data_IF_720922109497
#
_entry.id   IF_720922109497
#
_cell.length_a   1.000
_cell.length_b   1.000
_cell.length_c   1.000
_cell.angle_alpha   90.00
_cell.angle_beta   90.00
_cell.angle_gamma   90.00
#
_symmetry.space_group_name_H-M   'P 1'
#
loop_
_entity.id
_entity.type
_entity.pdbx_description
1 polymer ?
#
# COMPACT_ATOMS: atom_id res chain seq x y z
N UNK A 1 -41.28 10.66 35.33
CA UNK A 1 -40.75 10.23 33.35
C UNK A 1 -39.66 10.19 33.49
N UNK A 2 -39.26 8.54 33.38
CA UNK A 2 -37.55 8.70 33.15
C UNK A 2 -37.12 8.64 31.67
N UNK A 3 -36.23 9.39 31.27
CA UNK A 3 -35.64 9.68 29.93
C UNK A 3 -35.26 8.52 29.82
N UNK A 4 -35.21 7.83 28.94
CA UNK A 4 -34.28 6.84 28.85
C UNK A 4 -33.68 7.30 27.38
N UNK A 5 -31.97 7.31 28.17
CA UNK A 5 -31.14 8.45 27.33
C UNK A 5 -30.96 6.84 26.30
N UNK A 6 -31.42 6.58 25.07
CA UNK A 6 -30.62 5.58 24.17
C UNK A 6 -29.33 6.04 23.79
N UNK A 7 -28.28 5.42 24.22
CA UNK A 7 -27.07 5.20 23.67
C UNK A 7 -27.38 4.65 22.61
N UNK A 8 -26.53 5.15 21.25
CA UNK A 8 -26.47 4.38 20.30
C UNK A 8 -25.71 3.05 20.27
N UNK A 9 -26.10 2.04 19.75
CA UNK A 9 -25.48 0.73 19.82
C UNK A 9 -24.38 0.40 19.04
N UNK A 10 -23.36 0.37 20.15
CA UNK A 10 -22.33 0.35 18.88
C UNK A 10 -22.59 -0.91 17.57
N UNK A 11 -21.91 -0.01 16.82
CA UNK A 11 -22.14 -0.80 15.41
C UNK A 11 -21.38 -2.02 15.90
N UNK A 12 -22.41 -3.37 15.91
CA UNK A 12 -21.35 -4.59 16.27
C UNK A 12 -20.60 -4.65 14.78
N UNK A 13 -19.00 -4.69 15.24
CA UNK A 13 -17.88 -5.43 13.90
C UNK A 13 -17.93 -6.13 13.36
N UNK A 14 -18.65 -6.23 12.43
CA UNK A 14 -19.45 -7.40 11.70
C UNK A 14 -18.03 -7.84 10.49
N UNK A 15 -17.58 -9.16 10.69
CA UNK A 15 -16.86 -9.50 9.35
C UNK A 15 -17.35 -10.20 8.48
N UNK A 16 -17.52 -10.58 6.99
CA UNK A 16 -18.48 -11.27 6.58
C UNK A 16 -17.63 -12.01 5.72
N UNK A 17 -17.46 -13.24 4.40
CA UNK A 17 -17.04 -12.91 3.56
C UNK A 17 -18.22 -12.67 2.15
N UNK A 18 -17.67 -12.03 1.52
CA UNK A 18 -18.29 -11.89 0.18
C UNK A 18 -17.49 -12.03 -1.14
N UNK A 19 -18.16 -12.79 -1.79
CA UNK A 19 -17.29 -13.60 -3.18
C UNK A 19 -15.59 -14.11 -3.12
N UNK A 20 -14.84 -13.20 -3.41
CA UNK A 20 -13.24 -13.04 -2.67
C UNK A 20 -12.80 -12.59 -1.49
N UNK A 21 -13.48 -11.51 -0.62
CA UNK A 21 -13.03 -11.19 -0.13
C UNK A 21 -13.66 -11.36 1.42
N UNK A 22 -12.89 -11.36 2.47
CA UNK A 22 -13.27 -11.05 3.79
C UNK A 22 -13.59 -9.50 4.36
N UNK A 23 -15.08 -9.22 4.26
CA UNK A 23 -15.14 -7.62 4.53
C UNK A 23 -15.29 -7.14 5.79
N UNK A 24 -14.45 -6.65 6.28
CA UNK A 24 -14.45 -6.00 7.78
C UNK A 24 -15.21 -4.49 8.03
N UNK A 25 -16.24 -4.27 8.74
CA UNK A 25 -16.40 -2.48 9.16
C UNK A 25 -15.82 -2.37 10.28
N UNK A 26 -15.55 -1.71 10.69
CA UNK A 26 -14.96 -1.09 12.25
C UNK A 26 -13.60 -1.98 12.87
N UNK A 27 -13.69 -3.12 12.80
CA UNK A 27 -12.57 -3.98 12.71
C UNK A 27 -12.11 -4.32 11.83
N UNK A 28 -10.82 -5.16 12.65
CA UNK A 28 -9.70 -6.24 11.75
C UNK A 28 -10.55 -7.70 12.16
N UNK A 29 -10.29 -8.67 11.13
CA UNK A 29 -10.92 -10.04 11.54
C UNK A 29 -10.06 -10.49 12.84
N UNK A 30 -11.36 -11.33 12.92
CA UNK A 30 -10.38 -12.10 14.01
C UNK A 30 -9.83 -13.54 13.47
N UNK A 31 -9.15 -14.01 14.27
CA UNK A 31 -8.56 -15.30 14.08
C UNK A 31 -9.84 -16.45 13.52
N UNK A 32 -10.33 -16.58 13.69
CA UNK A 32 -11.21 -17.93 13.73
C UNK A 32 -11.90 -17.50 12.30
N UNK A 33 -12.24 -16.29 11.42
CA UNK A 33 -12.74 -15.86 10.44
C UNK A 33 -12.17 -15.90 9.49
N UNK A 34 -10.61 -16.04 10.05
CA UNK A 34 -9.62 -15.97 8.76
C UNK A 34 -9.18 -17.64 8.86
N UNK A 35 -9.21 -18.04 9.86
CA UNK A 35 -9.16 -19.57 9.50
C UNK A 35 -10.33 -20.32 9.02
N UNK A 36 -11.35 -19.68 8.83
CA UNK A 36 -12.92 -19.99 8.17
C UNK A 36 -12.65 -19.93 7.02
N UNK A 37 -12.20 -18.51 6.37
CA UNK A 37 -11.72 -17.69 4.78
C UNK A 37 -10.69 -18.28 4.73
N UNK A 38 -9.77 -19.59 5.03
CA UNK A 38 -8.69 -20.01 4.76
C UNK A 38 -7.32 -19.67 3.71
N UNK A 39 -6.81 -20.39 2.99
CA UNK A 39 -5.36 -19.64 2.13
C UNK A 39 -5.72 -18.97 1.32
N UNK A 40 -5.02 -18.06 1.04
CA UNK A 40 -4.92 -16.96 -0.18
C UNK A 40 -6.47 -15.70 -0.19
N UNK A 41 -6.84 -15.82 1.66
CA UNK A 41 -7.51 -14.56 1.50
C UNK A 41 -7.64 -12.97 0.92
N UNK A 42 -8.27 -12.90 0.47
CA UNK A 42 -8.20 -11.26 0.29
C UNK A 42 -9.19 -10.55 1.44
N UNK A 43 -8.58 -9.70 2.33
CA UNK A 43 -9.73 -8.78 3.59
C UNK A 43 -9.20 -7.56 2.89
N UNK A 44 -10.90 -7.01 3.67
CA UNK A 44 -11.10 -5.68 3.06
C UNK A 44 -11.57 -5.01 4.43
N UNK A 45 -11.20 -3.89 4.79
CA UNK A 45 -11.20 -3.13 6.27
C UNK A 45 -12.02 -1.46 5.82
N UNK A 46 -13.29 -1.13 6.19
CA UNK A 46 -13.96 -0.36 6.09
C UNK A 46 -13.79 0.08 7.41
N UNK A 47 -13.69 1.95 7.44
CA UNK A 47 -14.44 2.30 8.72
C UNK A 47 -13.70 1.70 10.43
N UNK A 48 -12.43 1.76 10.23
CA UNK A 48 -11.57 1.39 11.11
C UNK A 48 -10.92 2.51 12.01
N UNK A 49 -11.15 2.73 13.45
CA UNK A 49 -10.02 3.59 13.70
C UNK A 49 -9.78 3.36 14.97
N UNK A 50 -8.30 2.85 15.09
CA UNK A 50 -7.39 2.51 16.28
C UNK A 50 -6.06 1.99 15.55
N UNK A 51 -5.21 1.07 16.00
CA UNK A 51 -4.13 0.55 15.96
C UNK A 51 -4.23 -0.98 15.05
N UNK A 52 -3.19 -1.25 13.82
CA UNK A 52 -2.80 -2.23 13.21
C UNK A 52 -2.06 -2.97 14.04
N UNK A 53 -2.72 -4.18 15.13
CA UNK A 53 -1.83 -5.02 16.06
C UNK A 53 -2.76 -5.99 16.08
N UNK A 54 -2.34 -7.35 15.87
CA UNK A 54 -2.39 -8.61 15.94
C UNK A 54 -1.65 -9.44 17.28
N UNK A 55 -2.65 -10.16 17.92
CA UNK A 55 -2.05 -11.12 19.00
C UNK A 55 -2.80 -12.27 18.78
N UNK A 56 -2.04 -13.22 18.19
CA UNK A 56 -2.55 -14.61 17.40
C UNK A 56 -1.04 -15.44 17.77
N UNK A 57 -2.01 -16.82 18.01
CA UNK A 57 -0.78 -17.83 18.86
C UNK A 57 -0.38 -18.58 17.65
N UNK A 58 1.58 -18.82 17.80
CA UNK A 58 2.54 -19.50 16.61
C UNK A 58 1.67 -20.11 15.48
N UNK A 59 0.83 -20.91 15.63
CA UNK A 59 0.09 -21.45 14.77
C UNK A 59 -0.50 -21.08 13.36
N UNK A 60 -0.15 -20.72 12.05
CA UNK A 60 -0.61 -20.14 11.39
C UNK A 60 -0.61 -21.05 10.00
N UNK A 61 -0.65 -21.99 9.92
CA UNK A 61 -0.41 -22.83 8.65
C UNK A 61 -2.06 -23.16 8.22
N UNK A 62 -3.32 -22.69 8.36
CA UNK A 62 -4.31 -22.80 8.65
C UNK A 62 -5.30 -21.49 7.79
N UNK A 63 -4.20 -20.16 7.58
CA UNK A 63 -4.90 -19.45 7.05
C UNK A 63 -3.91 -18.68 5.76
N UNK A 64 -3.93 -17.34 5.53
CA UNK A 64 -2.93 -16.77 4.80
C UNK A 64 -3.75 -15.85 4.06
N UNK A 65 -3.45 -14.70 4.33
CA UNK A 65 -3.93 -13.38 3.39
C UNK A 65 -2.68 -12.86 1.73
N UNK A 66 -3.36 -13.04 1.11
CA UNK A 66 -3.02 -12.50 0.01
C UNK A 66 -2.72 -10.64 -0.23
N UNK A 67 -4.11 -9.99 0.16
CA UNK A 67 -4.49 -8.87 -0.20
C UNK A 67 -4.97 -8.37 0.86
N UNK A 68 -4.41 -7.16 1.38
CA UNK A 68 -5.16 -6.57 2.56
C UNK A 68 -5.26 -4.95 2.21
N UNK A 69 -6.74 -4.77 2.07
CA UNK A 69 -7.03 -3.47 1.57
C UNK A 69 -7.92 -2.82 2.95
N UNK A 70 -7.28 -1.44 3.20
CA UNK A 70 -8.11 -1.06 4.13
C UNK A 70 -8.60 1.10 3.46
N UNK A 71 -9.42 1.43 3.62
CA UNK A 71 -10.87 2.33 3.27
C UNK A 71 -11.54 3.03 4.07
N UNK A 72 -11.58 4.13 3.98
CA UNK A 72 -11.95 5.42 5.02
C UNK A 72 -11.48 5.22 6.36
N UNK A 73 -10.60 4.83 6.75
CA UNK A 73 -9.86 4.65 8.18
C UNK A 73 -9.32 5.56 9.14
N UNK A 74 -8.91 5.20 10.07
CA UNK A 74 -7.85 6.38 10.56
C UNK A 74 -7.11 5.14 11.60
N UNK A 75 -5.65 5.37 11.18
CA UNK A 75 -4.72 4.17 11.76
C UNK A 75 -4.19 5.46 12.84
N UNK A 76 -4.16 4.62 13.71
CA UNK A 76 -3.25 5.68 14.58
C UNK A 76 -1.76 4.84 15.18
N UNK A 77 -1.13 4.06 14.59
CA UNK A 77 -0.44 3.34 14.55
C UNK A 77 -0.27 1.99 14.21
N UNK A 78 0.90 1.03 13.86
CA UNK A 78 0.96 -0.20 13.20
C UNK A 78 2.00 -0.60 14.15
N UNK A 79 1.91 -1.88 14.85
CA UNK A 79 2.71 -2.29 14.92
C UNK A 79 3.53 -3.43 14.68
N UNK A 80 5.05 -3.81 15.12
CA UNK A 80 6.26 -3.87 13.74
C UNK A 80 5.33 -5.25 13.34
N UNK A 81 6.07 -5.74 12.28
CA UNK A 81 5.88 -6.95 11.30
C UNK A 81 4.53 -7.21 11.24
N UNK A 82 3.44 -6.32 11.62
CA UNK A 82 1.99 -6.36 12.16
C UNK A 82 1.63 -7.14 10.23
N UNK A 83 1.95 -7.03 8.78
CA UNK A 83 1.45 -6.95 7.85
C UNK A 83 2.04 -8.75 7.36
N UNK A 84 3.09 -8.84 8.17
CA UNK A 84 3.80 -10.14 7.79
C UNK A 84 2.99 -11.18 8.86
N UNK A 85 2.66 -10.63 10.01
CA UNK A 85 1.70 -11.70 11.28
C UNK A 85 0.69 -12.12 11.01
N UNK A 86 0.12 -10.53 10.24
CA UNK A 86 -1.42 -10.91 9.55
C UNK A 86 -1.76 -11.53 8.80
N UNK A 87 -0.89 -12.09 7.69
CA UNK A 87 -1.29 -12.11 6.58
C UNK A 87 -0.57 -14.13 6.82
N UNK A 88 0.06 -14.45 7.23
CA UNK A 88 1.12 -15.73 7.32
C UNK A 88 2.27 -15.45 6.63
N UNK A 89 2.95 -14.26 6.21
CA UNK A 89 4.06 -13.68 5.20
C UNK A 89 3.46 -14.05 3.93
N UNK A 90 2.26 -14.27 3.69
CA UNK A 90 1.88 -14.03 2.18
C UNK A 90 1.27 -13.36 1.56
N UNK A 91 1.44 -11.66 2.06
CA UNK A 91 0.82 -10.98 1.73
C UNK A 91 1.55 -10.46 0.38
N UNK A 92 0.54 -9.92 -0.67
CA UNK A 92 1.22 -10.41 -2.10
C UNK A 92 0.78 -8.67 -2.68
N UNK A 93 -0.53 -7.92 -2.19
CA UNK A 93 -1.11 -6.68 -2.67
C UNK A 93 -1.30 -5.90 -0.98
N UNK A 94 -1.11 -4.54 -0.99
CA UNK A 94 -1.34 -3.57 0.18
C UNK A 94 -1.98 -2.39 -0.67
N UNK A 95 -3.41 -2.37 -0.15
CA UNK A 95 -4.05 -1.40 -0.63
C UNK A 95 -4.74 -0.24 1.04
N UNK A 96 -4.05 1.14 0.84
CA UNK A 96 -4.31 2.31 1.45
C UNK A 96 -5.02 3.17 0.91
N UNK A 97 -6.67 3.40 1.30
CA UNK A 97 -7.28 4.63 0.44
C UNK A 97 -7.97 5.33 1.07
N UNK A 98 -7.88 6.65 1.04
CA UNK A 98 -8.29 7.47 2.30
C UNK A 98 -7.96 7.04 3.89
N UNK A 99 -7.22 7.18 3.88
CA UNK A 99 -6.74 6.48 5.47
C UNK A 99 -5.97 7.82 5.85
N UNK A 100 -6.21 8.07 7.07
CA UNK A 100 -6.01 9.01 7.77
C UNK A 100 -4.57 8.83 8.75
N UNK A 101 -4.23 9.63 9.58
CA UNK A 101 -3.09 9.14 10.67
C UNK A 101 -1.48 9.06 10.70
N UNK A 102 -1.13 9.52 11.07
CA UNK A 102 0.74 9.51 11.09
C UNK A 102 1.43 8.19 10.95
N UNK A 103 1.22 7.19 10.59
CA UNK A 103 1.59 5.59 10.72
C UNK A 103 2.27 5.25 9.96
N UNK A 104 3.98 4.92 9.42
CA UNK A 104 4.53 4.83 8.71
C UNK A 104 4.69 3.41 8.42
N UNK A 105 5.22 3.08 6.70
CA UNK A 105 5.31 2.00 6.23
C UNK A 105 6.60 1.77 5.81
N UNK A 106 7.78 1.65 6.81
CA UNK A 106 8.99 1.25 7.03
C UNK A 106 9.36 -0.06 7.60
N UNK A 107 10.54 -0.44 7.66
CA UNK A 107 11.49 -1.91 8.03
C UNK A 107 10.45 -2.35 9.14
N UNK A 108 10.15 -1.21 10.36
CA UNK A 108 9.46 -1.95 11.35
C UNK A 108 8.17 -2.53 11.15
N UNK A 109 6.88 -1.99 10.21
CA UNK A 109 6.25 -1.95 10.15
C UNK A 109 5.64 -2.98 8.99
N UNK A 110 6.99 -3.03 7.77
CA UNK A 110 6.10 -3.96 6.49
C UNK A 110 7.11 -5.01 6.41
N UNK A 111 8.17 -5.15 7.85
CA UNK A 111 9.38 -6.06 7.46
C UNK A 111 9.21 -7.79 7.57
N UNK A 112 10.01 -8.29 7.22
CA UNK A 112 8.77 -9.54 6.20
C UNK A 112 8.27 -9.68 5.20
N UNK A 113 8.02 -8.72 4.24
CA UNK A 113 7.72 -8.73 3.61
C UNK A 113 8.51 -8.78 1.75
N UNK A 114 9.93 -8.55 2.78
CA UNK A 114 10.39 -8.43 1.44
C UNK A 114 10.53 -8.91 -0.33
N UNK A 115 10.56 -10.28 0.44
CA UNK A 115 10.63 -11.10 -0.99
C UNK A 115 9.14 -11.45 -1.64
N UNK A 116 7.92 -10.92 -0.94
CA UNK A 116 6.53 -11.04 -1.25
C UNK A 116 5.54 -10.18 -1.68
N UNK A 117 5.88 -9.09 -1.15
CA UNK A 117 5.29 -8.16 -1.87
C UNK A 117 5.44 -7.54 -3.16
N UNK A 118 4.27 -7.70 -4.31
CA UNK A 118 4.16 -7.11 -5.12
C UNK A 118 3.49 -5.51 -5.71
N UNK A 119 2.77 -5.83 -4.74
CA UNK A 119 1.98 -4.47 -5.25
C UNK A 119 1.42 -3.42 -3.62
N UNK A 120 2.05 -2.55 -4.03
CA UNK A 120 1.37 -1.49 -3.32
C UNK A 120 0.27 -0.19 -4.09
N UNK A 121 -0.60 0.05 -3.63
CA UNK A 121 -1.60 1.11 -3.94
C UNK A 121 -1.86 2.05 -2.58
N UNK A 122 -1.86 3.56 -2.39
CA UNK A 122 -1.93 3.85 -1.50
C UNK A 122 -2.12 5.40 -2.09
N UNK A 123 -3.41 5.65 -1.46
CA UNK A 123 -4.02 7.28 -1.92
C UNK A 123 -4.60 7.73 -0.84
N UNK A 124 -3.53 8.45 0.44
CA UNK A 124 -4.25 9.26 1.24
C UNK A 124 -3.45 10.70 1.75
N UNK A 125 -3.81 11.51 2.24
CA UNK A 125 -3.10 12.97 2.44
C UNK A 125 -2.02 12.79 3.15
N UNK A 126 -1.70 11.76 3.87
CA UNK A 126 -0.65 11.48 4.36
C UNK A 126 -0.19 10.20 4.17
N UNK A 127 1.81 10.45 3.82
CA UNK A 127 2.38 9.52 3.31
C UNK A 127 3.76 9.72 3.95
N UNK A 128 4.37 8.78 4.72
CA UNK A 128 5.35 9.71 5.33
C UNK A 128 7.02 8.90 4.34
N UNK A 129 7.80 8.88 5.04
CA UNK A 129 8.87 8.47 4.28
C UNK A 129 8.73 7.08 3.30
N UNK A 130 8.99 6.93 2.33
CA UNK A 130 9.09 6.02 1.44
C UNK A 130 10.60 5.18 1.10
N UNK A 131 11.16 5.83 1.52
CA UNK A 131 12.47 5.09 1.13
C UNK A 131 12.92 3.71 1.50
N UNK A 132 12.02 3.17 2.14
CA UNK A 132 12.13 1.49 2.34
C UNK A 132 11.31 1.03 1.21
N UNK A 133 10.29 1.18 0.38
CA UNK A 133 9.91 0.70 -0.87
C UNK A 133 10.74 -0.02 -1.46
N UNK A 134 12.24 0.49 -1.42
CA UNK A 134 13.14 0.17 -2.65
C UNK A 134 14.00 -0.96 -2.07
N UNK A 135 13.67 -2.02 -0.99
CA UNK A 135 14.04 -3.12 -0.07
C UNK A 135 12.60 -4.17 -0.43
N UNK A 136 11.71 -3.95 -0.99
CA UNK A 136 10.70 -5.14 -1.60
C UNK A 136 10.82 -5.25 -2.93
N UNK A 137 12.24 -6.10 -2.70
CA UNK A 137 12.41 -7.29 -4.03
C UNK A 137 11.63 -7.56 -4.96
N UNK A 138 10.44 -7.84 -4.53
CA UNK A 138 9.18 -8.36 -5.56
C UNK A 138 8.10 -7.41 -5.50
N UNK A 139 8.34 -5.87 -5.75
CA UNK A 139 7.33 -4.85 -5.67
C UNK A 139 7.17 -4.54 -7.32
N UNK A 140 6.18 -4.80 -8.49
CA UNK A 140 6.27 -4.79 -9.52
C UNK A 140 5.07 -3.57 -9.69
N UNK A 141 4.19 -3.29 -9.19
CA UNK A 141 3.44 -2.19 -9.50
C UNK A 141 3.10 -1.31 -8.18
N UNK A 142 3.14 -0.27 -8.01
CA UNK A 142 3.14 1.03 -7.60
C UNK A 142 2.69 2.50 -7.58
N UNK A 143 1.63 2.58 -6.91
CA UNK A 143 0.98 3.60 -6.98
C UNK A 143 0.35 4.49 -5.88
N UNK A 144 1.25 5.59 -6.16
CA UNK A 144 1.19 6.51 -5.29
C UNK A 144 0.08 7.96 -5.54
N UNK A 145 -0.68 8.13 -5.37
CA UNK A 145 -1.88 9.15 -6.32
C UNK A 145 -2.44 9.96 -5.51
N UNK A 146 -1.99 11.41 -5.16
CA UNK A 146 -3.15 11.96 -4.35
C UNK A 146 -2.53 11.86 -2.55
N UNK A 147 -0.89 11.59 -3.02
CA UNK A 147 -0.04 11.51 -1.59
C UNK A 147 0.27 12.76 -1.51
N UNK A 148 0.47 13.98 -1.89
CA UNK A 148 0.72 15.05 -1.14
C UNK A 148 2.61 15.18 -1.73
N UNK A 149 3.09 13.98 -2.14
CA UNK A 149 4.81 13.61 -1.95
C UNK A 149 4.79 14.85 -2.85
N UNK A 150 6.42 15.28 -2.79
CA UNK A 150 7.33 16.17 -3.11
C UNK A 150 8.30 16.33 -3.46
N UNK A 151 8.99 15.23 -2.82
CA UNK A 151 9.96 14.68 -3.02
C UNK A 151 10.45 12.96 -3.03
N UNK A 152 11.55 12.48 -3.93
CA UNK A 152 11.44 10.65 -3.95
C UNK A 152 12.83 10.85 -3.26
N UNK A 153 12.96 9.63 -2.67
CA UNK A 153 14.33 9.34 -1.61
C UNK A 153 15.34 8.81 -2.42
N UNK A 154 16.51 9.20 -2.32
CA UNK A 154 17.71 8.64 -3.06
C UNK A 154 18.15 7.54 -3.81
N UNK A 155 17.10 6.82 -2.95
CA UNK A 155 17.66 5.47 -3.65
C UNK A 155 16.54 4.84 -4.53
N UNK A 156 15.19 6.28 -4.87
CA UNK A 156 14.11 5.75 -5.40
C UNK A 156 14.89 5.15 -6.87
N UNK A 157 16.11 5.24 -7.25
CA UNK A 157 16.08 5.28 -8.98
C UNK A 157 16.32 3.42 -8.87
N UNK A 158 16.80 2.72 -7.56
CA UNK A 158 16.94 1.20 -7.24
C UNK A 158 15.33 0.67 -7.71
N UNK A 159 14.43 1.30 -7.72
CA UNK A 159 13.17 0.78 -7.26
C UNK A 159 12.67 1.08 -8.48
N UNK A 160 13.07 2.42 -9.07
CA UNK A 160 12.24 2.11 -11.02
C UNK A 160 12.62 1.47 -11.49
N UNK A 161 13.96 0.94 -11.21
CA UNK A 161 14.29 -0.25 -12.29
C UNK A 161 13.58 -1.66 -12.34
N UNK A 162 12.62 -2.12 -11.15
CA UNK A 162 11.83 -3.02 -11.30
C UNK A 162 10.61 -3.19 -11.35
N UNK A 163 9.68 -1.51 -11.35
CA UNK A 163 8.81 -1.36 -11.51
C UNK A 163 7.91 -1.22 -13.12
N UNK A 164 6.89 -2.24 -13.14
CA UNK A 164 6.27 -1.82 -14.37
C UNK A 164 4.89 -1.60 -14.49
N UNK A 165 4.26 -0.74 -13.33
CA UNK A 165 3.08 -0.21 -13.14
C UNK A 165 3.34 1.21 -12.11
N UNK A 166 3.44 2.13 -12.69
CA UNK A 166 3.74 2.87 -11.83
C UNK A 166 2.71 4.18 -12.22
N UNK A 167 1.92 4.70 -11.34
CA UNK A 167 1.53 6.30 -11.02
C UNK A 167 1.85 6.76 -9.85
N UNK A 168 2.37 7.60 -10.23
CA UNK A 168 2.67 8.99 -9.33
C UNK A 168 2.26 10.14 -9.84
N UNK A 169 1.00 10.06 -10.13
CA UNK A 169 0.18 11.73 -10.65
C UNK A 169 -0.68 12.01 -9.85
N UNK A 170 -0.87 13.30 -10.19
CA UNK A 170 -1.41 14.24 -8.84
C UNK A 170 -0.61 14.06 -7.50
N UNK A 171 0.79 14.56 -7.27
CA UNK A 171 1.58 15.03 -6.31
C UNK A 171 2.30 16.29 -6.67
N UNK A 172 3.03 16.54 -5.44
CA UNK A 172 3.70 17.62 -6.10
C UNK A 172 5.37 17.36 -6.49
N UNK A 173 5.77 16.51 -6.96
CA UNK A 173 6.71 16.11 -7.43
C UNK A 173 7.54 17.04 -8.02
N UNK A 174 8.72 17.68 -8.21
CA UNK A 174 9.32 18.37 -9.16
C UNK A 174 10.61 17.87 -10.23
N UNK A 175 10.74 16.66 -9.74
CA UNK A 175 11.88 15.73 -10.04
C UNK A 175 11.53 14.60 -10.05
N UNK A 176 12.36 13.60 -10.83
CA UNK A 176 12.92 11.76 -10.46
C UNK A 176 14.11 11.87 -10.75
N UNK A 177 14.43 10.39 -10.65
CA UNK A 177 15.78 10.08 -11.44
C UNK A 177 15.79 10.00 -12.72
N UNK A 178 15.49 10.87 -13.86
CA UNK A 178 15.34 10.16 -15.29
C UNK A 178 16.10 9.79 -16.17
N UNK A 179 17.45 9.65 -15.43
CA UNK A 179 18.08 8.33 -16.19
C UNK A 179 17.63 6.91 -16.02
N UNK A 180 17.34 6.95 -14.86
CA UNK A 180 16.31 4.97 -14.34
C UNK A 180 15.54 5.11 -15.12
N UNK A 181 14.70 6.03 -15.15
CA UNK A 181 13.51 6.22 -15.65
C UNK A 181 13.73 5.92 -17.10
N UNK A 182 14.21 6.75 -18.17
CA UNK A 182 14.57 6.37 -19.08
C UNK A 182 15.34 5.40 -19.25
N UNK A 183 16.51 4.75 -18.82
CA UNK A 183 16.50 2.83 -19.03
C UNK A 183 15.95 2.15 -18.90
N UNK A 184 14.94 2.50 -18.10
CA UNK A 184 13.67 1.36 -17.84
C UNK A 184 12.76 1.17 -18.47
N UNK A 185 12.25 2.46 -18.88
CA UNK A 185 11.99 2.77 -20.26
C UNK A 185 12.26 1.92 -21.48
N UNK A 186 13.54 2.25 -21.84
CA UNK A 186 14.19 1.30 -23.05
C UNK A 186 14.59 -0.50 -22.87
N UNK A 187 14.41 -0.67 -21.55
CA UNK A 187 14.63 -1.96 -21.27
C UNK A 187 13.51 -3.10 -21.08
N UNK A 188 11.90 -2.60 -20.88
CA UNK A 188 11.45 -3.41 -21.02
C UNK A 188 10.04 -2.61 -21.50
N UNK A 189 9.67 -3.83 -22.30
CA UNK A 189 8.48 -2.74 -23.74
C UNK A 189 6.72 -2.46 -23.33
N UNK A 190 6.77 -2.96 -22.10
CA UNK A 190 5.29 -3.22 -21.37
C UNK A 190 5.52 -2.25 -20.00
N UNK A 191 5.31 -1.18 -20.28
CA UNK A 191 5.13 -0.42 -18.86
C UNK A 191 4.56 0.31 -18.81
N UNK A 192 3.65 0.89 -17.66
CA UNK A 192 2.68 2.24 -17.65
C UNK A 192 2.87 3.18 -16.75
N UNK A 193 3.97 4.10 -17.06
CA UNK A 193 4.05 5.28 -16.81
C UNK A 193 3.07 6.50 -16.26
N UNK A 194 2.00 6.85 -15.19
CA UNK A 194 1.31 7.84 -14.84
C UNK A 194 2.07 8.80 -14.59
N UNK A 195 2.72 9.98 -14.77
CA UNK A 195 3.31 10.75 -13.94
C UNK A 195 2.78 12.73 -13.87
N UNK A 196 1.44 12.59 -14.91
CA UNK A 196 0.91 13.67 -15.06
C UNK A 196 0.23 14.26 -13.56
N UNK A 197 -0.39 15.47 -13.87
CA UNK A 197 -0.59 16.70 -12.62
C UNK A 197 0.71 16.81 -11.23
N UNK A 198 1.83 16.61 -11.70
CA UNK A 198 2.93 17.29 -10.91
C UNK A 198 3.28 18.50 -11.11
N UNK A 199 4.17 19.39 -10.70
CA UNK A 199 4.57 20.49 -11.03
C UNK A 199 6.35 20.06 -11.70
N UNK A 200 6.32 19.04 -12.64
CA UNK A 200 8.13 18.75 -13.02
C UNK A 200 8.48 19.75 -13.88
N UNK A 201 9.84 20.42 -12.92
CA UNK A 201 10.77 21.02 -13.91
C UNK A 201 11.00 20.82 -14.60
N UNK A 202 10.87 21.68 -15.91
CA UNK A 202 11.35 21.29 -17.04
C UNK A 202 12.97 21.90 -17.41
N UNK A 203 13.83 21.45 -17.19
CA UNK A 203 15.50 21.42 -17.33
C UNK A 203 16.21 20.52 -17.90
N UNK A 204 17.66 20.57 -18.37
CA UNK A 204 18.12 19.75 -18.91
C UNK A 204 18.68 17.85 -17.93
N UNK A 205 17.80 18.24 -16.91
CA UNK A 205 17.87 17.19 -16.65
C UNK A 205 16.69 15.63 -17.56
N UNK A 206 15.99 16.32 -17.80
CA UNK A 206 15.24 16.02 -18.80
C UNK A 206 15.31 14.91 -19.83
N UNK A 207 16.77 15.42 -20.74
CA UNK A 207 17.49 14.78 -21.60
C UNK A 207 17.43 13.89 -21.71
N UNK A 208 17.33 12.56 -20.64
CA UNK A 208 17.34 10.82 -20.65
C UNK A 208 16.11 10.17 -21.67
N UNK A 209 15.25 11.42 -20.81
CA UNK A 209 13.64 11.06 -21.69
C UNK A 209 13.31 11.33 -22.95
N UNK A 210 14.13 12.30 -23.10
CA UNK A 210 14.29 12.68 -24.92
C UNK A 210 14.58 12.13 -25.97
N UNK A 211 15.76 11.13 -25.19
CA UNK A 211 16.73 10.23 -25.86
C UNK A 211 15.81 8.70 -26.02
N UNK A 212 14.51 8.67 -25.29
CA UNK A 212 13.97 7.37 -25.63
C UNK A 212 13.25 7.38 -26.57
N UNK A 213 13.29 6.25 -27.60
CA UNK A 213 12.90 6.49 -29.09
C UNK A 213 10.95 6.58 -28.76
N UNK A 214 10.72 7.05 -29.97
CA UNK A 214 9.23 7.10 -29.46
C UNK A 214 8.28 5.88 -29.49
N UNK A 215 8.82 4.59 -29.98
CA UNK A 215 8.18 3.26 -30.14
C UNK A 215 7.99 2.36 -28.82
N UNK A 216 8.62 3.16 -28.15
CA UNK A 216 8.89 2.87 -26.64
C UNK A 216 7.90 3.89 -25.84
N UNK A 217 7.36 4.85 -25.84
CA UNK A 217 6.24 5.75 -25.03
C UNK A 217 4.95 6.07 -25.52
#
# INVERSE_FOLDING_TARGET
MLLVSHTPRPVESTCYPYVRFLNCRGSLPELHELVTAGIGTNVQVSNFDGELRVDWPEKRDEFSVQSFQIHNSNIRGIAPRFFAEFSSNSLESLVLNAVNGTFELNKQTLGGLENVLKSIRISSRWLGDISYFAELKQLHTFYLGLTHLNEVPANFGSLIKRLVNVDLSKNELTRLPWDALASRIRDFEVQRFRLADNPWHCDCSLRPLLEVPDEYL
#
